data_IF_740727576069
#
_entry.id   IF_740727576069
#
_cell.length_a   1.000
_cell.length_b   1.000
_cell.length_c   1.000
_cell.angle_alpha   90.00
_cell.angle_beta   90.00
_cell.angle_gamma   90.00
#
_symmetry.space_group_name_H-M   'P 1'
#
loop_
_entity.id
_entity.type
_entity.pdbx_description
1 polymer ?
#
# COMPACT_ATOMS: atom_id res chain seq x y z
N UNK A 1 -0.03 -20.66 11.05
CA UNK A 1 0.16 -20.59 9.58
C UNK A 1 0.02 -18.43 9.43
N UNK A 2 0.87 -18.05 9.00
CA UNK A 2 0.97 -16.62 8.76
C UNK A 2 -0.18 -16.88 7.02
N UNK A 3 -0.88 -16.38 6.94
CA UNK A 3 -1.31 -15.84 5.68
C UNK A 3 -0.27 -15.60 4.74
N UNK A 4 -0.11 -15.58 3.68
CA UNK A 4 0.45 -15.20 2.75
C UNK A 4 -0.34 -13.95 2.06
N UNK A 5 -0.01 -12.74 2.01
CA UNK A 5 -0.94 -11.85 0.95
C UNK A 5 -0.85 -12.40 -0.27
N UNK A 6 -2.00 -11.50 -1.48
CA UNK A 6 -1.28 -12.04 -2.87
C UNK A 6 -0.49 -10.94 -3.16
N UNK A 7 0.40 -11.52 -4.56
CA UNK A 7 1.61 -11.00 -5.29
C UNK A 7 0.98 -9.91 -5.96
N UNK A 8 1.50 -8.79 -6.01
CA UNK A 8 0.93 -7.59 -7.12
C UNK A 8 0.64 -8.42 -8.49
N UNK A 9 -0.31 -8.41 -9.05
CA UNK A 9 -0.48 -8.91 -10.81
C UNK A 9 0.04 -8.50 -11.76
N UNK A 10 0.77 -9.19 -12.44
CA UNK A 10 1.75 -8.62 -13.54
C UNK A 10 1.46 -7.42 -14.15
N UNK A 11 -0.10 -7.58 -14.94
CA UNK A 11 -0.85 -6.49 -15.61
C UNK A 11 -1.19 -5.01 -14.49
N UNK A 12 -0.67 -5.29 -13.45
CA UNK A 12 -1.22 -3.77 -12.44
C UNK A 12 -1.34 -2.92 -13.21
N UNK A 13 -2.12 -1.94 -13.43
CA UNK A 13 -2.12 -0.83 -14.29
C UNK A 13 -1.68 0.30 -13.19
N UNK A 14 -0.35 1.33 -13.97
CA UNK A 14 0.03 2.39 -12.87
C UNK A 14 0.38 3.49 -14.01
N UNK A 15 0.01 4.62 -13.52
CA UNK A 15 0.12 6.13 -13.73
C UNK A 15 0.53 7.04 -12.61
N UNK A 16 1.79 7.21 -12.49
CA UNK A 16 2.45 8.42 -11.54
C UNK A 16 1.54 9.33 -11.04
N UNK A 17 1.52 9.79 -10.33
CA UNK A 17 0.15 10.95 -9.55
C UNK A 17 -1.44 11.03 -9.76
N UNK A 18 -1.47 9.55 -9.98
CA UNK A 18 -2.84 8.88 -10.19
C UNK A 18 -2.62 7.82 -8.93
N UNK A 19 -2.38 7.70 -7.99
CA UNK A 19 -2.16 6.61 -6.34
C UNK A 19 -3.77 6.20 -5.82
N UNK A 20 -4.40 6.83 -6.02
CA UNK A 20 -5.97 6.88 -5.72
C UNK A 20 -6.47 5.78 -7.47
N UNK A 21 -6.03 6.23 -8.21
CA UNK A 21 -6.66 5.20 -9.17
C UNK A 21 -5.92 3.88 -9.49
N UNK A 22 -4.71 3.87 -9.06
CA UNK A 22 -3.51 2.32 -9.34
C UNK A 22 -4.49 1.92 -8.08
N UNK A 23 -4.66 2.15 -7.22
CA UNK A 23 -5.12 1.86 -5.99
C UNK A 23 -6.73 1.04 -6.03
N UNK A 24 -7.60 1.92 -6.51
CA UNK A 24 -8.71 1.41 -7.05
C UNK A 24 -8.77 0.09 -8.17
N UNK A 25 -7.77 0.46 -8.80
CA UNK A 25 -7.79 -0.55 -9.93
C UNK A 25 -7.01 -1.84 -9.62
N UNK A 26 -6.16 -1.49 -8.30
CA UNK A 26 -5.62 -2.81 -7.88
C UNK A 26 -6.62 -3.88 -6.88
N UNK A 27 -7.57 -3.02 -6.37
CA UNK A 27 -8.61 -3.47 -5.04
C UNK A 27 -9.50 -4.28 -5.67
N UNK A 28 -10.24 -3.29 -7.23
CA UNK A 28 -10.93 -4.00 -8.04
C UNK A 28 -10.48 -5.43 -8.65
N UNK A 29 -8.79 -5.75 -8.98
CA UNK A 29 -8.90 -6.90 -9.32
C UNK A 29 -8.49 -8.23 -8.09
N UNK A 30 -8.22 -7.61 -6.89
CA UNK A 30 -8.76 -8.37 -5.53
C UNK A 30 -9.51 -9.24 -5.52
N UNK A 31 -11.12 -7.89 -5.66
CA UNK A 31 -12.31 -8.63 -5.80
C UNK A 31 -13.02 -9.53 -6.30
N UNK A 32 -12.54 -9.86 -7.45
CA UNK A 32 -12.38 -10.79 -8.63
C UNK A 32 -12.45 -11.88 -7.71
N UNK A 33 -10.95 -12.30 -6.93
CA UNK A 33 -10.97 -13.53 -6.78
C UNK A 33 -12.23 -13.37 -4.76
N UNK A 34 -12.66 -14.78 -5.22
CA UNK A 34 -13.55 -14.61 -3.70
C UNK A 34 -12.99 -15.05 -2.64
N UNK A 35 -11.70 -15.73 -3.03
CA UNK A 35 -10.98 -16.14 -1.75
C UNK A 35 -10.08 -15.30 -0.97
N UNK A 36 -10.29 -14.30 -1.46
CA UNK A 36 -9.23 -13.17 -0.73
C UNK A 36 -10.32 -12.03 0.26
N UNK A 37 -11.56 -12.02 -0.14
CA UNK A 37 -12.42 -11.70 0.85
C UNK A 37 -12.94 -12.44 1.48
N UNK A 38 -12.87 -13.77 1.65
CA UNK A 38 -13.05 -14.28 3.20
C UNK A 38 -11.56 -14.35 4.00
N UNK A 39 -10.16 -14.06 3.43
CA UNK A 39 -9.43 -14.11 4.48
C UNK A 39 -8.82 -12.70 5.05
N UNK A 40 -9.40 -11.58 3.83
CA UNK A 40 -8.70 -10.21 3.92
C UNK A 40 -9.87 -9.01 4.29
N UNK A 41 -9.94 -8.21 5.01
CA UNK A 41 -10.27 -6.98 4.69
C UNK A 41 -9.53 -6.12 3.98
N UNK A 42 -9.77 -5.41 3.25
CA UNK A 42 -9.23 -4.89 2.22
C UNK A 42 -9.41 -2.92 2.06
N UNK A 43 -8.39 -2.37 2.28
CA UNK A 43 -8.40 -0.82 2.34
C UNK A 43 -7.79 0.04 1.60
N UNK A 44 -8.64 0.95 0.96
CA UNK A 44 -7.90 1.60 0.17
C UNK A 44 -7.43 3.17 1.62
N UNK A 45 -6.54 3.53 1.92
CA UNK A 45 -5.90 4.48 2.54
C UNK A 45 -5.31 5.76 2.49
N UNK A 46 -6.18 6.64 2.47
CA UNK A 46 -5.75 8.17 2.15
C UNK A 46 -4.45 8.34 2.99
N UNK A 47 -3.57 9.43 2.76
CA UNK A 47 -2.42 9.55 3.75
C UNK A 47 -2.41 11.28 2.83
N UNK A 48 -3.03 12.22 4.45
CA UNK A 48 -2.88 13.53 3.85
C UNK A 48 -3.06 14.21 5.26
N UNK A 49 -2.70 15.80 5.37
CA UNK A 49 -3.51 16.39 6.54
C UNK A 49 -3.76 17.71 5.85
N UNK A 50 -4.02 18.46 6.70
CA UNK A 50 -4.71 20.03 6.87
C UNK A 50 -4.08 20.56 5.69
N UNK A 51 -2.49 20.89 5.85
CA UNK A 51 -1.81 21.74 5.04
C UNK A 51 -1.60 20.95 3.49
N UNK A 52 -2.35 19.76 3.69
CA UNK A 52 -1.70 18.89 2.41
C UNK A 52 -0.15 18.85 2.21
N UNK A 53 0.79 18.58 2.63
CA UNK A 53 1.65 18.57 2.78
C UNK A 53 2.67 17.37 3.57
N UNK A 54 2.42 16.20 3.42
CA UNK A 54 2.99 15.75 3.94
C UNK A 54 4.52 14.86 3.45
N UNK A 55 5.00 14.50 4.13
CA UNK A 55 6.43 13.80 4.08
C UNK A 55 6.17 12.50 3.65
N UNK A 56 6.77 11.69 3.25
CA UNK A 56 7.26 10.11 2.85
C UNK A 56 8.59 9.99 1.88
N UNK A 57 8.69 8.79 2.96
CA UNK A 57 10.41 8.53 2.87
C UNK A 57 10.47 7.14 1.66
N UNK A 58 11.33 6.68 1.60
CA UNK A 58 11.93 5.61 0.21
C UNK A 58 10.43 5.53 -0.98
N UNK A 59 10.59 6.96 -1.13
CA UNK A 59 9.43 7.17 -3.01
C UNK A 59 10.28 7.38 -4.21
N UNK A 60 9.60 6.22 -4.79
CA UNK A 60 10.06 6.28 -6.18
C UNK A 60 11.08 7.86 -6.90
N UNK A 61 10.07 8.47 -6.83
CA UNK A 61 9.87 9.99 -7.11
C UNK A 61 11.48 10.88 -6.06
N UNK A 62 11.72 10.38 -5.31
CA UNK A 62 12.87 10.81 -4.78
C UNK A 62 14.17 11.16 -5.21
N UNK A 63 14.90 12.58 -5.56
CA UNK A 63 15.75 12.73 -6.29
C UNK A 63 17.02 12.39 -5.65
N UNK A 64 17.38 11.95 -4.30
CA UNK A 64 17.96 11.53 -3.10
C UNK A 64 17.76 10.41 -2.50
N UNK A 65 18.10 9.57 -1.92
CA UNK A 65 18.08 8.17 -1.23
C UNK A 65 18.03 8.70 0.05
N UNK A 66 17.24 8.69 0.90
CA UNK A 66 17.15 9.31 1.88
C UNK A 66 16.06 10.73 2.03
N UNK A 67 15.84 11.66 1.38
CA UNK A 67 15.14 12.62 0.96
C UNK A 67 13.37 11.98 1.44
N UNK A 68 12.93 12.71 1.19
CA UNK A 68 11.51 12.87 1.32
C UNK A 68 10.82 12.96 0.23
N UNK A 69 9.58 12.10 -0.32
CA UNK A 69 8.93 13.01 -1.15
C UNK A 69 7.27 13.63 -0.74
N UNK A 70 7.48 15.21 -1.17
CA UNK A 70 6.55 15.65 -0.24
C UNK A 70 5.07 16.05 -1.44
N UNK A 71 3.81 15.35 -0.98
CA UNK A 71 2.87 14.43 -1.57
C UNK A 71 1.30 15.98 -0.70
N UNK A 72 0.79 16.30 -1.52
CA UNK A 72 -0.41 16.89 -1.38
C UNK A 72 -1.47 15.60 -0.66
N UNK A 73 -1.62 14.71 -1.22
CA UNK A 73 -1.88 13.41 -0.78
C UNK A 73 -1.64 12.13 -1.20
N UNK A 74 -1.38 10.96 -0.72
CA UNK A 74 -0.82 9.85 -1.34
C UNK A 74 -1.84 8.18 -0.98
N UNK A 75 -2.18 7.51 -1.82
CA UNK A 75 -2.55 6.22 -1.54
C UNK A 75 -2.21 5.06 -1.50
N UNK A 76 -2.55 4.26 -0.56
CA UNK A 76 -2.11 3.07 -0.81
C UNK A 76 -3.15 1.87 -0.16
N UNK A 77 -2.99 0.84 -0.82
CA UNK A 77 -3.80 -0.45 -0.37
C UNK A 77 -3.18 -1.13 0.87
N UNK A 78 -4.21 -1.67 2.14
CA UNK A 78 -3.71 -2.58 3.21
C UNK A 78 -4.82 -3.36 2.81
N UNK A 79 -3.80 -4.72 3.31
CA UNK A 79 -4.77 -6.08 3.35
C UNK A 79 -4.64 -6.06 4.92
N UNK A 80 -5.44 -6.49 5.40
CA UNK A 80 -5.94 -7.22 7.13
C UNK A 80 -6.36 -8.36 6.81
N UNK A 81 -5.51 -9.45 7.78
CA UNK A 81 -6.04 -10.51 8.05
C UNK A 81 -7.63 -10.55 9.06
N UNK A 82 -9.32 -11.35 8.47
CA UNK A 82 -9.66 -11.07 9.45
C UNK A 82 -9.91 -12.35 10.43
N UNK A 83 -9.76 -13.79 10.25
CA UNK A 83 -9.62 -14.47 11.22
C UNK A 83 -8.31 -14.91 12.23
N UNK A 84 -7.48 -14.22 12.60
CA UNK A 84 -6.63 -14.68 13.58
C UNK A 84 -6.51 -13.61 14.78
N UNK A 85 -6.89 -14.15 15.66
CA UNK A 85 -7.12 -13.75 17.18
C UNK A 85 -5.73 -12.64 17.62
N UNK A 86 -4.60 -12.93 17.18
CA UNK A 86 -3.23 -12.28 18.22
C UNK A 86 -2.30 -12.38 17.15
N UNK A 87 -1.49 -10.75 16.67
CA UNK A 87 -0.38 -10.61 15.76
C UNK A 87 -0.03 -10.93 14.37
N UNK A 88 -0.85 -10.72 13.64
CA UNK A 88 -1.06 -11.11 12.27
C UNK A 88 -0.71 -9.67 11.60
N UNK A 89 0.43 -9.89 10.98
CA UNK A 89 0.83 -8.21 9.82
C UNK A 89 -0.03 -8.45 8.98
N UNK A 90 -0.65 -7.03 8.68
CA UNK A 90 -0.75 -6.23 7.83
C UNK A 90 0.00 -6.26 6.89
N UNK A 91 -0.44 -6.06 5.20
CA UNK A 91 0.03 -6.27 4.20
C UNK A 91 -0.29 -4.61 3.46
N UNK A 92 0.92 -4.20 2.77
CA UNK A 92 0.49 -2.43 2.27
C UNK A 92 1.51 -2.94 0.62
N UNK A 93 0.64 -2.01 -0.02
CA UNK A 93 0.68 -2.41 -1.51
C UNK A 93 0.93 -0.64 -1.87
N UNK A 94 1.95 -0.30 -1.93
CA UNK A 94 2.67 1.07 -2.40
C UNK A 94 3.12 1.15 -3.97
N UNK A 95 2.17 1.49 -5.24
CA UNK A 95 3.39 1.38 -5.71
C UNK A 95 4.22 2.68 -5.70
N UNK A 96 4.64 3.69 -5.39
CA UNK A 96 5.48 4.49 -5.13
C UNK A 96 6.19 4.31 -4.43
N UNK A 97 6.51 3.62 -3.82
CA UNK A 97 7.46 2.83 -2.73
C UNK A 97 8.78 1.81 -3.05
N UNK A 98 10.04 2.36 -2.62
CA UNK A 98 11.41 1.72 -3.13
C UNK A 98 11.18 0.42 -2.61
N UNK A 99 10.66 0.09 -1.17
CA UNK A 99 10.36 -0.74 0.02
C UNK A 99 10.34 -2.19 -1.21
N UNK A 100 9.94 -2.40 -1.96
CA UNK A 100 9.06 -3.82 -2.50
C UNK A 100 7.35 -3.68 -2.25
N UNK A 101 6.77 -4.49 -3.19
CA UNK A 101 5.22 -4.76 -3.03
C UNK A 101 5.42 -5.85 -3.16
N UNK A 102 4.25 -6.70 -2.34
CA UNK A 102 3.96 -5.77 -0.88
C UNK A 102 4.69 -5.81 0.18
N UNK A 103 4.46 -5.05 1.24
CA UNK A 103 5.71 -5.08 2.05
C UNK A 103 4.65 -5.38 3.61
N UNK A 104 4.99 -5.77 4.50
CA UNK A 104 4.40 -5.54 6.00
C UNK A 104 4.08 -4.28 6.32
N UNK A 105 3.14 -3.72 6.92
CA UNK A 105 2.99 -2.43 7.28
C UNK A 105 3.46 -2.22 8.03
N UNK A 106 4.41 -3.00 9.17
CA UNK A 106 5.19 -2.39 10.18
C UNK A 106 7.12 -1.84 9.56
N UNK A 107 7.26 -2.20 8.08
CA UNK A 107 8.39 -2.13 7.55
C UNK A 107 8.06 -0.96 6.60
N UNK A 108 6.64 -0.75 6.57
CA UNK A 108 5.87 0.51 5.71
C UNK A 108 6.21 1.52 6.76
N UNK A 109 5.88 1.39 7.68
CA UNK A 109 5.72 2.49 8.60
C UNK A 109 7.34 3.07 8.97
N UNK A 110 7.94 1.93 9.17
CA UNK A 110 9.73 2.56 9.72
C UNK A 110 10.34 3.09 8.07
N UNK A 111 9.94 2.32 7.01
CA UNK A 111 10.75 3.07 5.94
C UNK A 111 9.81 4.48 5.62
N UNK A 112 8.76 5.12 5.73
CA UNK A 112 8.37 5.98 5.71
C UNK A 112 8.31 7.50 6.69
N UNK A 113 9.00 7.41 7.65
CA UNK A 113 9.96 7.71 8.95
C UNK A 113 11.48 7.81 8.53
#
# INVERSE_FOLDING_TARGET
MSLKPPDLPQDAAYTSHWCEENVYLLIQSFSRDSSLSEDWDVFAVFISNHSKTVALWNQKLSEELGCPVIWDYHVLAVLRPRNISTSVQSWVYDFDTRLGIPVTFDSKLKGAT
#
